data_IF_844592020764
#
_entry.id   IF_844592020764
#
_cell.length_a   1.000
_cell.length_b   1.000
_cell.length_c   1.000
_cell.angle_alpha   90.00
_cell.angle_beta   90.00
_cell.angle_gamma   90.00
#
_symmetry.space_group_name_H-M   'P 1'
#
loop_
_entity.id
_entity.type
_entity.pdbx_description
1 polymer ?
#
# COMPACT_ATOMS: atom_id res chain seq x y z
N UNK A 1 10.97 -6.81 -4.37
CA UNK A 1 9.96 -6.56 -3.05
C UNK A 1 8.32 -6.28 -4.01
N UNK A 2 8.59 -5.35 -5.41
CA UNK A 2 7.20 -5.59 -6.17
C UNK A 2 7.15 -6.77 -6.18
N UNK A 3 7.05 -7.65 -6.77
CA UNK A 3 7.01 -8.78 -6.90
C UNK A 3 6.32 -9.98 -5.38
N UNK A 4 7.08 -9.77 -4.53
CA UNK A 4 6.04 -10.08 -3.35
C UNK A 4 4.88 -9.55 -2.99
N UNK A 5 5.13 -8.07 -3.26
CA UNK A 5 3.77 -7.34 -3.32
C UNK A 5 2.47 -8.02 -3.80
N UNK A 6 3.11 -8.43 -5.81
CA UNK A 6 1.91 -8.80 -6.74
C UNK A 6 1.06 -9.50 -5.60
N UNK A 7 2.27 -10.85 -5.24
CA UNK A 7 1.98 -12.16 -5.12
C UNK A 7 0.86 -12.37 -3.30
N UNK A 8 1.23 -11.22 -2.68
CA UNK A 8 0.97 -10.79 -1.24
C UNK A 8 -0.96 -10.01 -2.01
N UNK A 9 -1.36 -9.22 -2.40
CA UNK A 9 -2.11 -8.24 -2.70
C UNK A 9 -3.27 -8.84 -3.83
N UNK A 10 -2.64 -9.29 -5.03
CA UNK A 10 -3.00 -9.49 -6.39
C UNK A 10 -3.93 -11.08 -5.97
N UNK A 11 -3.14 -12.30 -5.49
CA UNK A 11 -3.62 -13.43 -5.23
C UNK A 11 -4.02 -14.10 -3.96
N UNK A 12 -5.48 -13.97 -3.56
CA UNK A 12 -5.37 -13.96 -2.27
C UNK A 12 -5.91 -15.40 -1.66
N UNK A 13 -5.66 -16.12 -2.83
CA UNK A 13 -5.23 -17.96 -2.56
C UNK A 13 -3.81 -17.73 -2.51
N UNK A 14 -3.52 -17.40 -2.01
CA UNK A 14 -1.69 -17.78 -1.64
C UNK A 14 -1.43 -17.09 -0.23
N UNK A 15 -2.29 -16.38 0.25
CA UNK A 15 -2.26 -15.90 1.75
C UNK A 15 -2.44 -16.79 2.60
N UNK A 16 -3.03 -18.07 2.58
CA UNK A 16 -3.47 -18.83 3.19
C UNK A 16 -2.40 -19.91 3.71
N UNK A 17 -1.68 -19.96 2.91
CA UNK A 17 -0.36 -20.80 3.34
C UNK A 17 1.07 -19.98 3.70
N UNK A 18 0.84 -18.44 3.23
CA UNK A 18 2.17 -17.39 4.81
C UNK A 18 1.88 -17.93 6.25
N UNK A 19 3.26 -17.93 6.53
CA UNK A 19 3.44 -17.86 7.46
C UNK A 19 2.26 -16.64 8.13
N UNK A 20 2.38 -17.28 9.57
CA UNK A 20 1.45 -15.42 10.22
C UNK A 20 2.25 -14.42 10.14
N UNK A 21 3.32 -13.81 10.16
CA UNK A 21 3.82 -12.54 10.35
C UNK A 21 3.62 -12.15 9.07
N UNK A 22 3.71 -13.25 8.21
CA UNK A 22 3.75 -12.72 6.23
C UNK A 22 2.62 -12.58 6.08
N UNK A 23 1.84 -12.89 6.54
CA UNK A 23 -0.01 -12.70 6.67
C UNK A 23 -0.17 -11.29 7.30
N UNK A 24 0.29 -10.94 8.19
CA UNK A 24 -0.18 -9.68 9.20
C UNK A 24 0.65 -8.41 8.16
N UNK A 25 1.99 -8.56 7.23
CA UNK A 25 2.42 -7.81 6.59
C UNK A 25 1.59 -7.71 5.77
N UNK A 26 1.21 -8.56 4.90
CA UNK A 26 0.00 -8.48 3.56
C UNK A 26 -1.18 -7.39 3.73
N UNK A 27 -1.75 -8.18 5.28
CA UNK A 27 -2.53 -7.01 5.57
C UNK A 27 -2.66 -5.68 5.51
N UNK A 28 -1.24 -5.59 6.48
CA UNK A 28 -1.27 -4.12 7.13
C UNK A 28 -0.84 -3.17 5.58
N UNK A 29 -0.20 -3.89 4.54
CA UNK A 29 0.60 -3.57 3.28
C UNK A 29 -0.75 -3.22 2.15
N UNK A 30 -2.08 -4.18 2.12
CA UNK A 30 -2.92 -4.24 1.88
C UNK A 30 -4.30 -2.45 2.23
N UNK A 31 -4.37 -2.37 3.69
CA UNK A 31 -4.72 -1.50 4.49
C UNK A 31 -3.97 -0.41 4.03
N UNK A 32 -2.70 -0.24 4.18
CA UNK A 32 -1.77 1.10 3.69
C UNK A 32 -2.21 1.52 2.60
N UNK A 33 -2.21 0.52 1.39
CA UNK A 33 -3.04 1.20 -0.27
C UNK A 33 -4.68 1.61 0.04
N UNK A 34 -5.15 1.00 0.83
CA UNK A 34 -6.02 1.79 0.79
C UNK A 34 -6.53 3.11 1.21
N UNK A 35 -5.73 3.13 2.30
CA UNK A 35 -5.42 4.40 3.05
C UNK A 35 -4.84 5.98 2.04
N UNK A 36 -4.01 5.10 1.47
CA UNK A 36 -3.22 6.23 0.01
C UNK A 36 -4.23 6.56 -1.21
N UNK A 37 -4.69 5.39 -1.69
CA UNK A 37 -5.76 5.55 -2.64
C UNK A 37 -6.78 6.59 -2.50
N UNK A 38 -7.00 6.25 -1.24
CA UNK A 38 -8.39 7.66 -0.18
C UNK A 38 -7.63 8.67 -0.40
N UNK A 39 -6.12 8.67 0.45
CA UNK A 39 -5.99 9.89 0.62
C UNK A 39 -5.79 10.90 -0.71
N UNK A 40 -5.33 9.92 -1.88
CA UNK A 40 -5.01 10.49 -3.30
C UNK A 40 -6.13 11.20 -3.69
N UNK A 41 -7.54 10.14 -3.64
CA UNK A 41 -8.60 10.59 -4.18
C UNK A 41 -9.01 11.91 -3.68
N UNK A 42 -8.91 12.55 -2.12
CA UNK A 42 -9.28 13.52 -1.54
C UNK A 42 -8.20 14.57 -1.80
N UNK A 43 -6.97 14.06 -2.97
CA UNK A 43 -6.58 15.36 -2.80
C UNK A 43 -5.53 15.62 -2.13
N UNK A 44 -4.79 14.74 -0.93
CA UNK A 44 -3.72 14.54 -0.01
C UNK A 44 -2.80 13.77 0.04
N UNK A 45 -2.27 13.38 -1.48
CA UNK A 45 -1.28 12.64 -1.94
C UNK A 45 -0.32 12.42 -0.35
N UNK A 46 0.36 13.62 0.05
CA UNK A 46 0.84 13.54 1.26
C UNK A 46 0.72 12.73 2.28
N UNK A 47 -0.21 12.41 2.50
CA UNK A 47 -0.43 11.13 3.96
C UNK A 47 0.60 10.23 3.44
N UNK A 48 0.81 9.34 2.42
CA UNK A 48 1.48 8.49 2.22
C UNK A 48 2.32 8.32 2.42
N UNK A 49 3.22 9.83 2.03
CA UNK A 49 4.86 10.05 3.30
C UNK A 49 4.28 9.85 4.66
N UNK A 50 3.80 10.62 5.43
CA UNK A 50 2.89 10.29 6.46
C UNK A 50 2.93 9.05 7.66
N UNK A 51 2.32 8.12 6.68
CA UNK A 51 2.52 6.69 6.64
C UNK A 51 3.41 5.93 6.51
N UNK A 52 4.34 6.05 5.56
CA UNK A 52 5.92 5.81 5.69
C UNK A 52 6.70 5.68 6.90
N UNK A 53 6.58 6.95 7.35
CA UNK A 53 7.32 7.57 8.18
C UNK A 53 6.66 6.96 9.44
N UNK A 54 5.35 7.10 9.85
CA UNK A 54 4.21 6.02 10.64
C UNK A 54 4.95 4.59 11.09
N UNK A 55 5.35 3.92 9.91
CA UNK A 55 5.72 3.00 9.65
C UNK A 55 6.56 2.32 10.06
N UNK A 56 8.12 3.38 10.01
CA UNK A 56 9.31 3.00 10.51
C UNK A 56 9.64 3.47 12.25
N UNK A 57 8.22 3.90 12.73
CA UNK A 57 8.29 3.47 13.76
C UNK A 57 7.31 2.82 14.70
N UNK A 58 7.71 1.76 13.77
CA UNK A 58 6.62 0.46 14.70
C UNK A 58 7.56 -0.09 15.22
N UNK A 59 7.01 -1.16 16.42
CA UNK A 59 7.87 -2.27 17.74
C UNK A 59 8.63 -2.97 16.81
N UNK A 60 9.53 -2.85 17.77
CA UNK A 60 11.03 -4.15 16.63
C UNK A 60 10.07 -5.89 17.12
N UNK A 61 9.23 -6.17 17.90
CA UNK A 61 8.63 -7.48 17.91
C UNK A 61 7.61 -7.64 16.69
N UNK A 62 7.09 -6.26 16.46
CA UNK A 62 5.85 -6.39 15.22
C UNK A 62 6.77 -5.43 13.74
N UNK A 63 7.93 -5.83 13.58
CA UNK A 63 8.35 -4.69 12.41
C UNK A 63 7.52 -4.60 11.10
N UNK A 64 7.49 -3.35 10.73
CA UNK A 64 6.44 -2.82 9.37
C UNK A 64 7.20 -2.57 8.06
N UNK A 65 8.28 -2.90 7.39
CA UNK A 65 8.95 -1.95 6.54
C UNK A 65 7.93 -2.02 5.40
N UNK A 66 7.71 -0.64 5.24
CA UNK A 66 6.85 0.26 4.05
C UNK A 66 7.52 1.49 4.36
N UNK A 67 8.41 2.00 2.91
CA UNK A 67 9.15 2.64 2.88
C UNK A 67 8.75 3.97 1.88
N UNK A 68 9.48 5.16 2.46
CA UNK A 68 9.05 6.28 1.72
C UNK A 68 8.91 6.34 -0.12
N UNK A 69 9.37 5.17 -0.32
CA UNK A 69 9.75 4.97 -2.08
C UNK A 69 8.11 3.83 -2.15
N UNK A 70 8.09 3.15 -1.36
CA UNK A 70 6.78 2.26 -2.07
C UNK A 70 5.10 3.12 -1.45
N UNK A 71 5.56 4.08 -0.76
CA UNK A 71 4.50 4.70 -0.78
C UNK A 71 3.81 5.83 -1.57
N UNK A 72 5.29 6.20 -2.47
CA UNK A 72 4.97 7.20 -3.45
C UNK A 72 4.77 6.54 -4.30
N UNK A 73 5.18 5.05 -4.78
CA UNK A 73 4.79 4.12 -5.95
C UNK A 73 3.31 4.10 -5.97
N UNK A 74 2.72 3.49 -4.51
CA UNK A 74 1.59 3.31 -4.66
C UNK A 74 0.55 4.67 -4.67
N UNK A 75 1.18 5.86 -4.24
CA UNK A 75 0.41 6.93 -4.37
C UNK A 75 0.60 7.50 -6.23
N UNK A 76 1.86 7.51 -6.52
CA UNK A 76 1.50 7.59 -7.98
C UNK A 76 0.61 6.81 -8.82
N UNK A 77 0.83 5.77 -8.61
CA UNK A 77 -0.34 4.48 -9.09
C UNK A 77 -1.25 5.10 -8.81
N UNK A 78 -2.06 5.34 -7.98
CA UNK A 78 -3.39 5.48 -7.43
C UNK A 78 -3.46 6.95 -7.97
N UNK A 79 -3.04 7.94 -8.44
CA UNK A 79 -3.19 9.20 -9.21
C UNK A 79 -2.80 8.99 -10.68
N UNK A 80 -2.72 8.13 -11.39
CA UNK A 80 -2.50 7.76 -12.57
C UNK A 80 -4.01 6.92 -12.67
N UNK A 81 -4.09 5.77 -11.78
CA UNK A 81 -5.64 5.49 -12.09
C UNK A 81 -6.67 6.37 -12.28
N UNK A 82 -6.78 7.15 -11.35
CA UNK A 82 -7.55 8.40 -11.03
C UNK A 82 -7.60 8.95 -12.21
N UNK A 83 -6.49 9.66 -12.67
CA UNK A 83 -6.60 10.25 -14.09
C UNK A 83 -7.05 9.84 -15.20
N UNK A 84 -6.80 8.32 -15.64
CA UNK A 84 -7.47 7.49 -16.54
C UNK A 84 -9.30 7.54 -16.45
N UNK A 85 -9.37 7.13 -15.44
CA UNK A 85 -10.76 6.68 -15.01
C UNK A 85 -11.71 8.33 -15.46
N UNK A 86 -11.25 9.60 -14.99
CA UNK A 86 -11.47 10.82 -15.51
C UNK A 86 -12.08 11.22 -16.97
N UNK A 87 -11.06 10.33 -17.33
CA UNK A 87 -10.97 10.56 -19.03
C UNK A 87 -11.92 9.67 -19.75
N UNK A 88 -12.95 8.31 -19.13
CA UNK A 88 -14.03 6.92 -19.25
C UNK A 88 -15.60 7.81 -19.46
N UNK A 89 -14.83 8.60 -17.55
CA UNK A 89 -16.73 9.43 -17.42
C UNK A 89 -16.92 10.50 -18.26
N UNK A 90 -16.52 11.52 -19.19
CA UNK A 90 -16.80 12.11 -19.92
C UNK A 90 -16.51 12.29 -21.54
#
# INVERSE_FOLDING_TARGET
>A
MLQRYADLVIAPLQTRWLQPGQQLDAQRLAAAQEVICAAVAMGRPAFALNLARMAGSAPQELPFVFTELDAWRLAVDAQHCAAKNRWVAA
#
